data_IF_879206113760
#
_entry.id   IF_879206113760
#
_cell.length_a   1.000
_cell.length_b   1.000
_cell.length_c   1.000
_cell.angle_alpha   90.00
_cell.angle_beta   90.00
_cell.angle_gamma   90.00
#
_symmetry.space_group_name_H-M   'P 1'
#
loop_
_entity.id
_entity.type
_entity.pdbx_description
1 polymer ?
#
# COMPACT_ATOMS: atom_id res chain seq x y z
N UNK A 1 15.96 44.30 47.10
CA UNK A 1 15.02 43.48 46.89
C UNK A 1 14.65 43.48 44.88
N UNK A 2 14.35 45.01 44.32
CA UNK A 2 14.29 45.04 43.30
C UNK A 2 15.13 44.38 42.16
N UNK A 3 16.43 44.47 42.36
CA UNK A 3 17.64 44.14 41.43
C UNK A 3 17.37 42.61 41.40
N UNK A 4 16.89 41.51 42.47
CA UNK A 4 16.69 40.05 42.75
C UNK A 4 15.55 39.86 41.96
N UNK A 5 14.42 40.52 42.38
CA UNK A 5 12.85 40.62 41.20
C UNK A 5 13.08 40.90 39.92
N UNK A 6 14.00 42.39 39.27
CA UNK A 6 14.37 42.32 38.21
C UNK A 6 14.58 40.79 36.87
N UNK A 7 15.53 40.53 38.38
CA UNK A 7 16.39 39.29 37.20
C UNK A 7 15.16 38.01 37.16
N UNK A 8 14.48 37.81 37.93
CA UNK A 8 13.53 36.92 38.04
C UNK A 8 12.23 37.12 37.09
N UNK A 9 11.74 37.88 36.97
CA UNK A 9 11.13 38.78 35.35
C UNK A 9 11.49 38.75 34.43
N UNK A 10 12.93 38.81 33.96
CA UNK A 10 13.74 38.99 32.75
C UNK A 10 14.08 37.42 33.09
N UNK A 11 14.49 36.60 33.44
CA UNK A 11 14.27 34.83 33.13
C UNK A 11 13.20 34.41 32.92
N UNK A 12 11.72 34.91 33.83
CA UNK A 12 10.63 33.96 33.33
C UNK A 12 10.15 34.71 31.74
N UNK A 13 10.68 36.33 31.35
CA UNK A 13 10.01 36.70 30.15
C UNK A 13 10.63 35.90 29.11
N UNK A 14 12.16 35.55 29.60
CA UNK A 14 12.93 34.62 28.24
C UNK A 14 12.50 33.13 28.61
N UNK A 15 11.63 32.37 29.17
CA UNK A 15 11.23 31.19 29.28
C UNK A 15 9.99 31.31 28.17
N UNK A 16 9.06 32.27 28.08
CA UNK A 16 7.73 32.40 27.60
C UNK A 16 7.90 32.67 26.09
N UNK A 17 9.17 33.12 25.96
CA UNK A 17 9.65 33.87 24.35
C UNK A 17 10.09 32.33 23.59
N UNK A 18 10.84 31.88 24.41
CA UNK A 18 11.30 30.22 23.99
C UNK A 18 9.97 29.10 23.52
N UNK A 19 8.85 29.37 23.77
CA UNK A 19 8.04 28.74 22.88
C UNK A 19 7.45 29.44 21.94
N UNK A 20 7.70 30.60 21.80
CA UNK A 20 7.64 31.19 20.28
C UNK A 20 7.83 31.12 19.11
N UNK A 21 9.52 30.42 19.27
CA UNK A 21 10.52 30.54 18.63
C UNK A 21 10.49 29.18 17.57
N UNK A 22 9.31 28.40 17.86
CA UNK A 22 9.13 26.96 17.39
C UNK A 22 9.01 27.07 15.64
N UNK A 23 9.96 27.34 15.09
CA UNK A 23 9.87 27.59 13.74
C UNK A 23 10.05 26.00 13.10
N UNK A 24 10.34 25.48 13.81
CA UNK A 24 10.37 23.65 13.05
C UNK A 24 9.27 23.38 12.44
N UNK A 25 9.08 22.42 11.30
CA UNK A 25 7.82 21.94 10.85
C UNK A 25 6.95 21.31 12.18
N UNK A 26 5.71 21.69 12.03
CA UNK A 26 4.73 21.00 13.00
C UNK A 26 4.80 19.50 12.63
N UNK A 27 4.71 18.60 13.62
CA UNK A 27 5.00 17.15 13.62
C UNK A 27 3.71 16.76 12.53
N UNK A 28 2.34 17.54 12.45
CA UNK A 28 1.25 17.27 11.85
C UNK A 28 1.70 17.89 10.08
N UNK A 29 3.12 18.80 9.50
CA UNK A 29 3.33 18.65 8.49
C UNK A 29 4.41 17.49 8.04
N UNK A 30 5.25 16.82 8.64
CA UNK A 30 6.07 16.28 8.80
C UNK A 30 5.50 14.74 8.51
N UNK A 31 4.23 14.60 9.29
CA UNK A 31 3.41 12.95 8.63
C UNK A 31 2.38 13.43 7.97
N UNK A 32 1.93 14.13 7.36
CA UNK A 32 1.11 14.32 6.24
C UNK A 32 1.17 13.16 5.13
N UNK A 33 0.42 12.77 5.01
CA UNK A 33 0.14 11.07 4.03
C UNK A 33 1.20 10.43 4.35
N UNK A 34 1.46 10.10 5.22
CA UNK A 34 2.52 8.73 5.66
C UNK A 34 1.46 7.56 6.16
N UNK A 35 0.42 7.96 6.92
CA UNK A 35 -0.69 7.13 6.99
C UNK A 35 -1.29 5.79 5.65
N UNK A 36 -1.61 7.32 4.70
CA UNK A 36 -2.00 6.62 3.12
C UNK A 36 -0.97 6.10 2.90
N UNK A 37 0.01 6.36 2.95
CA UNK A 37 1.55 5.67 2.10
C UNK A 37 1.63 4.11 2.70
N UNK A 38 1.46 4.32 3.92
CA UNK A 38 1.84 2.79 4.75
C UNK A 38 0.39 2.39 4.54
N UNK A 39 -0.86 2.86 4.56
CA UNK A 39 -1.48 2.02 4.13
C UNK A 39 -1.68 0.96 2.73
N UNK A 40 -1.46 1.45 1.96
CA UNK A 40 -1.26 1.34 0.30
C UNK A 40 0.09 -0.10 0.55
N UNK A 41 1.05 0.45 1.00
CA UNK A 41 2.22 -0.29 1.09
C UNK A 41 1.92 -1.72 2.27
N UNK A 42 0.69 -1.57 3.12
CA UNK A 42 0.48 -2.72 4.06
C UNK A 42 -0.31 -3.81 3.38
N UNK A 43 -1.13 -3.01 1.94
CA UNK A 43 -2.06 -3.96 0.99
C UNK A 43 -1.54 -4.30 -0.18
N UNK A 44 -0.19 -4.09 -0.80
CA UNK A 44 0.36 -4.03 -2.09
C UNK A 44 0.97 -5.55 -2.23
N UNK A 45 0.35 -6.25 -2.64
CA UNK A 45 0.98 -7.88 -2.31
C UNK A 45 2.23 -7.94 -2.94
N UNK A 46 2.49 -7.41 -4.14
CA UNK A 46 3.95 -6.85 -5.31
C UNK A 46 4.00 -5.67 -5.31
N UNK A 47 4.98 -4.88 -5.02
CA UNK A 47 5.14 -3.71 -5.01
C UNK A 47 6.18 -3.25 -6.34
N UNK A 48 6.72 -4.25 -6.22
CA UNK A 48 7.50 -4.63 -7.58
C UNK A 48 7.58 -4.86 -9.09
N UNK A 49 5.71 -5.41 -9.18
CA UNK A 49 5.04 -5.61 -10.35
C UNK A 49 5.32 -4.47 -11.07
N UNK A 50 5.74 -4.74 -12.67
CA UNK A 50 5.83 -4.72 -13.50
C UNK A 50 7.08 -3.26 -13.29
N UNK A 51 7.88 -3.18 -12.43
CA UNK A 51 9.49 -2.49 -12.83
C UNK A 51 10.59 -2.66 -13.56
N UNK A 52 9.86 -4.39 -14.04
CA UNK A 52 11.27 -4.88 -15.14
C UNK A 52 10.31 -4.42 -16.21
N UNK A 53 11.19 -4.46 -17.77
CA UNK A 53 10.64 -4.56 -18.71
C UNK A 53 10.37 -5.72 -19.33
N UNK A 54 9.60 -6.64 -18.49
CA UNK A 54 9.51 -8.37 -18.95
C UNK A 54 8.14 -8.32 -20.27
N UNK A 55 9.09 -8.83 -21.12
CA UNK A 55 8.21 -9.35 -22.75
C UNK A 55 6.87 -9.77 -22.29
N UNK A 56 5.88 -9.00 -22.37
CA UNK A 56 4.55 -8.95 -22.34
C UNK A 56 3.47 -10.64 -22.40
N UNK A 57 4.62 -11.48 -22.91
CA UNK A 57 4.54 -13.20 -22.99
C UNK A 57 4.78 -13.48 -21.85
N UNK A 58 5.51 -12.72 -20.88
CA UNK A 58 5.52 -13.54 -19.35
C UNK A 58 4.92 -13.22 -17.98
N UNK A 59 4.09 -12.11 -19.07
CA UNK A 59 2.94 -11.58 -17.39
C UNK A 59 1.52 -12.53 -17.85
N UNK A 60 1.85 -13.40 -17.71
CA UNK A 60 0.77 -14.49 -17.10
C UNK A 60 -0.42 -14.99 -18.45
N UNK A 61 -0.38 -14.53 -19.72
CA UNK A 61 -1.12 -14.44 -20.55
C UNK A 61 -0.89 -16.08 -21.11
N UNK A 62 0.03 -16.41 -21.53
CA UNK A 62 0.30 -17.79 -21.84
C UNK A 62 -0.18 -19.17 -20.51
N UNK A 63 0.06 -18.51 -19.37
CA UNK A 63 -0.01 -19.34 -18.06
C UNK A 63 -2.07 -19.34 -18.06
N UNK A 64 -2.17 -18.66 -17.50
CA UNK A 64 -4.07 -18.39 -18.32
C UNK A 64 -4.67 -18.75 -19.46
N UNK A 65 -3.84 -18.73 -20.52
CA UNK A 65 -4.78 -19.56 -21.79
C UNK A 65 -4.64 -21.03 -21.60
N UNK A 66 -3.45 -21.70 -21.01
CA UNK A 66 -3.39 -22.93 -20.74
C UNK A 66 -4.22 -23.29 -19.75
N UNK A 67 -4.50 -22.41 -18.77
CA UNK A 67 -5.29 -22.85 -17.61
C UNK A 67 -6.60 -22.62 -17.91
N UNK A 68 -7.16 -21.64 -18.92
CA UNK A 68 -8.24 -21.87 -19.57
C UNK A 68 -8.50 -22.89 -20.70
N UNK A 69 -7.73 -23.49 -21.33
CA UNK A 69 -7.58 -24.75 -22.10
C UNK A 69 -7.77 -25.68 -21.50
N UNK A 70 -6.92 -25.93 -20.44
CA UNK A 70 -7.51 -27.43 -19.74
C UNK A 70 -9.07 -27.24 -18.97
N UNK A 71 -9.28 -26.12 -18.20
CA UNK A 71 -10.93 -26.21 -17.96
C UNK A 71 -11.76 -26.26 -19.06
N UNK A 72 -11.28 -26.04 -20.35
CA UNK A 72 -12.33 -25.92 -21.43
C UNK A 72 -12.64 -27.71 -22.24
N UNK A 73 -11.42 -28.18 -22.04
CA UNK A 73 -10.71 -29.68 -22.53
C UNK A 73 -11.96 -30.27 -21.47
N UNK A 74 -10.95 -30.08 -19.97
CA UNK A 74 -12.13 -31.30 -19.26
C UNK A 74 -13.72 -30.71 -19.26
N UNK A 75 -14.23 -29.96 -19.30
CA UNK A 75 -15.69 -29.49 -19.86
C UNK A 75 -16.27 -30.38 -21.03
N UNK A 76 -15.86 -30.40 -21.73
CA UNK A 76 -15.76 -30.92 -23.22
C UNK A 76 -15.86 -32.49 -22.94
N UNK A 77 -14.63 -33.00 -22.06
CA UNK A 77 -14.97 -34.57 -22.06
C UNK A 77 -16.19 -34.95 -21.41
N UNK A 78 -16.30 -33.99 -19.97
CA UNK A 78 -16.88 -34.52 -19.77
C UNK A 78 -19.03 -34.43 -19.92
N UNK A 79 -18.75 -33.80 -20.91
CA UNK A 79 -20.36 -33.64 -21.52
C UNK A 79 -20.15 -34.94 -22.29
N UNK A 80 -19.40 -35.10 -23.04
CA UNK A 80 -19.39 -36.25 -24.23
C UNK A 80 -19.63 -37.56 -23.84
N UNK A 81 -18.80 -37.96 -22.49
CA UNK A 81 -18.99 -38.87 -21.03
C UNK A 81 -20.58 -39.32 -20.80
N UNK A 82 -21.47 -37.92 -20.75
CA UNK A 82 -22.86 -38.05 -20.22
C UNK A 82 -23.38 -37.98 -21.69
N UNK A 83 -23.47 -37.95 -23.23
CA UNK A 83 -23.61 -37.75 -24.32
C UNK A 83 -23.69 -39.51 -24.29
N UNK A 84 -22.87 -40.01 -24.32
CA UNK A 84 -22.47 -41.50 -25.38
C UNK A 84 -23.44 -42.52 -23.57
N UNK A 85 -23.47 -42.08 -22.33
CA UNK A 85 -24.28 -42.60 -21.34
C UNK A 85 -25.66 -42.92 -21.70
N UNK A 86 -26.10 -41.73 -22.35
CA UNK A 86 -27.56 -40.97 -22.45
C UNK A 86 -28.30 -41.89 -23.83
N UNK A 87 -27.06 -42.42 -24.72
CA UNK A 87 -27.67 -43.50 -25.48
C UNK A 87 -27.28 -44.92 -25.80
N UNK A 88 -26.39 -44.87 -24.25
CA UNK A 88 -26.17 -46.06 -24.26
C UNK A 88 -27.58 -46.88 -23.51
N UNK A 89 -28.38 -46.27 -23.14
CA UNK A 89 -29.74 -46.66 -22.29
C UNK A 89 -31.18 -46.53 -23.63
#
# INVERSE_FOLDING_TARGET
MAIKQLFLITAAMALLVAGCAHTGPEPMQSDFGNSVKTNIARQTINPDAGREQMPPATLDGQAAEKALQATRESAAEASTESLLDDVAQ
#
